data_IF_591951297539
#
_entry.id   IF_591951297539
#
_cell.length_a   1.000
_cell.length_b   1.000
_cell.length_c   1.000
_cell.angle_alpha   90.00
_cell.angle_beta   90.00
_cell.angle_gamma   90.00
#
_symmetry.space_group_name_H-M   'P 1'
#
loop_
_entity.id
_entity.type
_entity.pdbx_description
1 polymer ?
#
# COMPACT_ATOMS: atom_id res chain seq x y z
N UNK A 1 -20.20 40.48 -37.03
CA UNK A 1 -20.40 38.98 -36.44
C UNK A 1 -19.32 38.58 -35.47
N UNK A 2 -20.38 38.62 -34.54
CA UNK A 2 -19.62 38.37 -33.08
C UNK A 2 -20.16 36.81 -32.61
N UNK A 3 -19.42 35.94 -32.46
CA UNK A 3 -19.35 34.67 -31.65
C UNK A 3 -18.19 34.12 -30.90
N UNK A 4 -18.00 33.53 -29.79
CA UNK A 4 -19.12 33.06 -29.12
C UNK A 4 -18.27 32.96 -27.41
N UNK A 5 -19.48 32.68 -26.45
CA UNK A 5 -19.08 32.16 -25.33
C UNK A 5 -18.36 31.09 -25.21
N UNK A 6 -17.47 31.29 -23.77
CA UNK A 6 -17.00 30.02 -23.40
C UNK A 6 -17.80 30.04 -21.72
N UNK A 7 -18.82 29.29 -21.61
CA UNK A 7 -19.28 29.17 -20.55
C UNK A 7 -18.51 28.39 -19.18
N UNK A 8 -18.72 29.33 -17.87
CA UNK A 8 -18.01 28.51 -16.79
C UNK A 8 -19.17 27.22 -16.48
N UNK A 9 -18.42 25.94 -16.52
CA UNK A 9 -18.24 24.72 -15.62
C UNK A 9 -18.43 24.92 -14.52
N UNK A 10 -19.06 25.15 -13.54
CA UNK A 10 -19.15 24.60 -12.32
C UNK A 10 -19.26 23.07 -12.06
N UNK A 11 -17.86 22.86 -11.58
CA UNK A 11 -17.49 21.28 -11.82
C UNK A 11 -18.26 21.05 -10.36
N UNK A 12 -18.89 19.80 -10.35
CA UNK A 12 -19.36 19.37 -8.84
C UNK A 12 -18.18 18.19 -8.78
N UNK A 13 -17.12 18.85 -7.79
CA UNK A 13 -16.45 17.56 -7.62
C UNK A 13 -17.01 16.55 -6.56
N UNK A 14 -17.22 15.14 -6.15
CA UNK A 14 -17.61 14.14 -5.27
C UNK A 14 -15.96 13.74 -4.89
N UNK A 15 -15.43 14.50 -3.68
CA UNK A 15 -14.74 13.87 -2.82
C UNK A 15 -15.38 12.85 -1.95
N UNK A 16 -14.57 11.72 -2.41
CA UNK A 16 -14.45 10.44 -1.55
C UNK A 16 -13.52 10.52 0.11
N UNK A 17 -13.78 10.83 0.95
CA UNK A 17 -13.17 11.21 2.36
C UNK A 17 -12.64 9.95 2.38
N UNK A 18 -11.18 9.59 2.45
CA UNK A 18 -10.17 8.36 2.28
C UNK A 18 -9.63 7.87 3.79
N UNK A 19 -8.90 9.21 4.62
CA UNK A 19 -8.89 9.54 6.03
C UNK A 19 -8.86 11.04 5.95
N UNK A 20 -8.29 11.36 7.37
CA UNK A 20 -7.58 13.15 7.65
C UNK A 20 -6.46 13.06 6.79
N UNK A 21 -5.56 12.29 6.59
CA UNK A 21 -4.73 12.20 5.90
C UNK A 21 -4.20 12.34 4.17
N UNK A 22 -5.44 11.62 3.65
CA UNK A 22 -5.56 11.08 2.36
C UNK A 22 -6.96 11.34 2.28
N UNK A 23 -7.01 11.77 0.76
CA UNK A 23 -8.46 11.85 -0.23
C UNK A 23 -8.14 11.37 -1.16
N UNK A 24 -9.61 10.12 -2.02
CA UNK A 24 -9.85 9.72 -3.77
C UNK A 24 -10.86 10.97 -4.06
N UNK A 25 -10.46 11.61 -5.56
CA UNK A 25 -11.18 12.26 -6.13
C UNK A 25 -11.91 10.82 -7.52
N UNK A 26 -13.39 10.65 -7.26
CA UNK A 26 -13.78 10.07 -8.56
C UNK A 26 -14.11 10.99 -9.57
N UNK A 27 -13.93 11.16 -10.83
CA UNK A 27 -13.61 11.86 -11.93
C UNK A 27 -15.23 11.87 -12.97
N UNK A 28 -15.83 13.12 -13.31
CA UNK A 28 -16.55 13.22 -14.33
C UNK A 28 -15.67 14.09 -14.86
N UNK A 29 -15.30 13.83 -16.29
CA UNK A 29 -14.46 14.98 -16.88
C UNK A 29 -14.29 14.32 -17.76
N UNK A 30 -14.10 14.78 -19.28
CA UNK A 30 -13.73 14.21 -20.21
C UNK A 30 -12.61 15.05 -20.74
N UNK A 31 -11.01 14.36 -20.65
CA UNK A 31 -10.32 14.59 -20.96
C UNK A 31 -9.74 13.21 -21.93
N UNK A 32 -8.98 13.33 -23.42
CA UNK A 32 -8.95 12.57 -24.29
C UNK A 32 -8.05 12.01 -24.05
N UNK A 33 -7.77 10.64 -24.53
CA UNK A 33 -7.10 9.79 -24.16
C UNK A 33 -6.45 9.15 -23.06
N UNK A 34 -6.77 8.12 -23.17
CA UNK A 34 -5.85 6.48 -22.79
C UNK A 34 -5.23 5.79 -21.98
N UNK A 35 -5.26 6.28 -20.11
CA UNK A 35 -4.41 5.91 -18.98
C UNK A 35 -5.16 6.16 -17.90
N UNK A 36 -6.22 5.25 -17.30
CA UNK A 36 -6.42 5.29 -15.46
C UNK A 36 -5.75 5.58 -15.05
N UNK A 37 -5.44 6.60 -14.17
CA UNK A 37 -3.95 6.94 -13.09
C UNK A 37 -5.18 7.69 -11.82
N UNK A 38 -4.78 6.81 -11.01
CA UNK A 38 -5.21 6.83 -9.64
C UNK A 38 -4.09 8.37 -8.71
N UNK A 39 -4.98 9.02 -7.78
CA UNK A 39 -4.21 9.76 -7.42
C UNK A 39 -4.15 9.70 -5.46
N UNK A 40 -2.91 9.88 -5.55
CA UNK A 40 -2.90 10.19 -3.63
C UNK A 40 -1.96 11.31 -3.18
N UNK A 41 -2.39 11.70 -2.03
CA UNK A 41 -1.99 12.63 -1.50
C UNK A 41 -1.60 12.43 0.11
N UNK A 42 -0.19 12.97 0.63
CA UNK A 42 0.31 12.65 1.73
C UNK A 42 -0.31 14.09 2.81
N UNK A 43 -0.53 13.71 4.23
CA UNK A 43 -0.42 15.37 5.36
C UNK A 43 1.43 15.29 5.37
N UNK A 44 1.51 16.28 6.27
CA UNK A 44 3.20 16.54 6.78
C UNK A 44 2.77 18.09 7.09
N UNK A 45 2.90 18.29 8.53
CA UNK A 45 2.97 19.13 9.35
C UNK A 45 4.63 20.38 8.85
N UNK A 46 4.23 21.12 8.43
CA UNK A 46 5.35 22.41 8.47
C UNK A 46 5.74 23.29 8.88
N UNK A 47 6.62 23.23 10.24
CA UNK A 47 6.34 24.80 10.87
C UNK A 47 7.33 26.07 10.47
N UNK A 48 8.09 25.73 9.40
CA UNK A 48 9.31 26.37 9.18
C UNK A 48 9.24 27.11 7.89
N UNK A 49 8.55 26.92 7.12
CA UNK A 49 8.71 27.76 5.93
C UNK A 49 7.84 28.85 5.44
N UNK A 50 7.60 29.56 6.60
CA UNK A 50 6.96 30.93 6.30
C UNK A 50 8.03 32.42 6.57
N UNK A 51 8.82 31.64 7.11
CA UNK A 51 10.24 33.47 7.12
C UNK A 51 10.75 33.66 6.45
N UNK A 52 11.03 33.03 4.68
CA UNK A 52 11.73 33.35 3.65
C UNK A 52 11.32 34.21 2.62
N UNK A 53 10.20 34.40 2.74
CA UNK A 53 9.45 34.26 1.70
C UNK A 53 8.67 35.84 1.66
N UNK A 54 9.31 36.11 2.76
CA UNK A 54 9.10 38.29 2.83
C UNK A 54 10.53 39.25 2.58
N UNK A 55 11.94 38.71 2.35
CA UNK A 55 13.17 39.19 2.40
C UNK A 55 13.60 39.01 0.78
N UNK A 56 13.58 38.04 -0.09
CA UNK A 56 14.28 37.48 -1.29
C UNK A 56 13.74 37.90 -2.52
N UNK A 57 14.20 39.45 -3.09
CA UNK A 57 14.19 39.85 -4.63
C UNK A 57 15.61 38.47 -5.23
N UNK A 58 15.13 37.76 -6.07
CA UNK A 58 16.44 37.33 -6.53
C UNK A 58 16.92 36.51 -5.37
N UNK A 59 17.29 34.87 -6.35
CA UNK A 59 17.58 33.23 -6.07
C UNK A 59 18.86 32.84 -5.93
N UNK A 60 19.62 32.20 -5.31
CA UNK A 60 19.65 30.45 -6.29
C UNK A 60 19.22 29.61 -6.14
N UNK A 61 18.40 28.83 -6.74
CA UNK A 61 18.21 27.29 -6.68
C UNK A 61 16.68 26.91 -6.13
N UNK A 62 15.46 26.96 -6.59
CA UNK A 62 14.52 26.28 -6.56
C UNK A 62 14.36 26.28 -7.86
N UNK A 63 14.48 24.71 -8.10
CA UNK A 63 13.94 24.58 -9.28
C UNK A 63 12.20 24.22 -9.50
N UNK A 64 11.96 24.70 -11.15
CA UNK A 64 10.72 25.04 -11.58
C UNK A 64 9.93 26.25 -11.50
N UNK A 65 10.55 26.66 -11.89
CA UNK A 65 9.73 28.78 -12.10
C UNK A 65 10.47 29.17 -13.70
N UNK A 66 9.21 29.36 -14.55
CA UNK A 66 9.84 29.95 -15.99
C UNK A 66 9.79 31.45 -15.64
N UNK A 67 10.41 32.07 -15.86
CA UNK A 67 9.71 33.93 -15.99
C UNK A 67 9.61 34.35 -17.18
N UNK A 68 8.76 34.95 -17.73
CA UNK A 68 8.40 36.01 -18.95
C UNK A 68 7.83 37.04 -18.38
N UNK A 69 8.91 38.68 -18.33
CA UNK A 69 8.65 39.83 -17.87
C UNK A 69 8.03 39.99 -17.03
N UNK A 70 6.97 40.73 -16.44
CA UNK A 70 6.19 41.04 -15.48
C UNK A 70 4.92 39.93 -15.03
N UNK A 71 5.24 38.69 -15.52
CA UNK A 71 4.39 37.68 -15.30
C UNK A 71 5.29 36.64 -15.11
N UNK A 72 4.96 35.75 -13.46
CA UNK A 72 5.42 34.38 -13.44
C UNK A 72 4.56 33.22 -13.77
N UNK A 73 4.78 32.71 -14.31
CA UNK A 73 4.19 31.18 -15.13
C UNK A 73 4.72 30.16 -14.12
N UNK A 74 3.99 29.56 -13.41
CA UNK A 74 4.16 28.57 -12.68
C UNK A 74 3.63 26.90 -13.95
N UNK A 75 4.62 26.87 -13.70
CA UNK A 75 4.59 25.76 -15.35
C UNK A 75 4.26 24.55 -14.45
N UNK A 76 3.21 23.68 -14.12
CA UNK A 76 2.61 22.62 -13.93
C UNK A 76 1.69 22.38 -13.65
N UNK A 77 0.67 21.15 -14.45
CA UNK A 77 -0.27 20.23 -14.21
C UNK A 77 -0.79 20.24 -12.41
N UNK A 78 0.19 20.85 -11.55
CA UNK A 78 -0.17 20.17 -10.32
C UNK A 78 0.19 20.91 -9.05
N UNK A 79 -1.15 21.98 -9.17
CA UNK A 79 -1.82 22.92 -7.81
C UNK A 79 -2.45 24.05 -8.38
N UNK A 80 -3.24 24.34 -7.51
CA UNK A 80 -4.20 24.37 -6.26
C UNK A 80 -5.74 24.51 -6.17
N UNK A 81 -6.18 24.51 -5.49
CA UNK A 81 -7.39 25.47 -4.70
C UNK A 81 -7.65 26.11 -3.48
N UNK A 82 -7.40 27.09 -2.82
CA UNK A 82 -7.83 27.39 -1.52
C UNK A 82 -9.22 28.41 -1.81
N UNK A 83 -9.87 28.39 -0.77
CA UNK A 83 -11.15 29.35 -0.63
C UNK A 83 -10.85 29.27 1.13
N UNK A 84 -10.44 30.42 1.89
CA UNK A 84 -10.47 31.12 2.68
C UNK A 84 -12.29 31.16 3.61
N UNK A 85 -12.40 30.66 5.10
CA UNK A 85 -12.98 31.24 5.86
C UNK A 85 -12.90 30.88 7.31
N UNK A 86 -11.52 29.84 7.85
CA UNK A 86 -10.78 29.54 9.30
C UNK A 86 -9.83 29.09 9.40
N UNK A 87 -9.20 29.24 10.58
CA UNK A 87 -7.58 29.17 10.46
C UNK A 87 -6.99 27.40 10.50
N UNK A 88 -7.46 26.28 9.40
CA UNK A 88 -6.12 25.73 9.28
C UNK A 88 -6.44 25.45 7.87
N UNK A 89 -4.85 25.41 7.40
CA UNK A 89 -4.54 25.14 6.38
C UNK A 89 -3.77 23.95 6.37
N UNK A 90 -4.10 22.77 5.77
CA UNK A 90 -2.90 21.81 5.31
C UNK A 90 -2.88 21.77 3.83
N UNK A 91 -1.71 21.52 3.34
CA UNK A 91 -1.14 21.49 1.94
C UNK A 91 -1.11 20.18 1.38
N UNK A 92 -1.96 19.83 -0.03
CA UNK A 92 -2.01 18.39 -0.63
C UNK A 92 -1.02 18.42 -1.65
N UNK A 93 -0.24 17.09 -1.68
CA UNK A 93 0.57 16.75 -2.40
C UNK A 93 0.51 15.76 -3.32
N UNK A 94 0.44 16.16 -4.73
CA UNK A 94 0.26 14.28 -5.66
C UNK A 94 1.51 13.71 -5.47
N UNK A 95 1.32 12.65 -5.34
CA UNK A 95 2.66 11.40 -5.66
C UNK A 95 2.82 11.38 -7.22
N UNK A 96 3.42 11.27 -7.39
CA UNK A 96 3.76 10.40 -8.96
C UNK A 96 4.56 8.97 -8.50
N UNK A 97 4.09 8.24 -9.72
CA UNK A 97 4.53 6.62 -9.34
C UNK A 97 6.15 6.34 -9.41
N UNK A 98 7.02 7.36 -9.92
CA UNK A 98 8.46 7.58 -9.64
C UNK A 98 8.64 8.39 -8.17
N UNK A 99 7.45 8.92 -7.90
CA UNK A 99 8.12 9.60 -6.29
C UNK A 99 7.68 8.10 -5.03
N UNK A 100 6.79 7.45 -5.56
CA UNK A 100 6.59 6.33 -4.77
C UNK A 100 7.84 5.35 -4.17
N UNK A 101 8.90 5.40 -5.45
CA UNK A 101 9.91 4.55 -5.18
C UNK A 101 9.47 3.35 -5.23
N UNK A 102 8.53 2.57 -6.12
CA UNK A 102 8.18 1.79 -6.08
C UNK A 102 7.06 1.03 -5.00
N UNK A 103 6.98 1.89 -4.47
CA UNK A 103 4.91 1.25 -4.32
C UNK A 103 4.44 1.53 -5.02
N UNK A 104 3.85 0.32 -5.20
CA UNK A 104 2.73 0.01 -5.99
C UNK A 104 0.90 -0.81 -5.95
N UNK A 105 0.79 -0.89 -4.74
CA UNK A 105 -0.39 -1.13 -3.78
C UNK A 105 -0.32 -0.45 -2.26
N UNK A 106 -1.61 -0.15 -2.09
CA UNK A 106 -0.73 0.53 -0.72
C UNK A 106 -3.04 0.57 -0.20
N UNK A 107 -3.12 -0.40 1.11
CA UNK A 107 -4.31 -0.30 1.58
C UNK A 107 -3.96 -0.09 3.02
N UNK A 108 -4.50 1.31 2.98
CA UNK A 108 -4.18 2.18 4.64
C UNK A 108 -5.22 1.43 5.40
N UNK A 109 -6.58 0.64 5.53
CA UNK A 109 -7.37 0.66 6.16
C UNK A 109 -8.05 1.98 6.77
N UNK A 110 -8.67 2.56 6.56
CA UNK A 110 -9.38 3.28 7.22
C UNK A 110 -10.90 3.78 7.27
N UNK A 111 -11.54 4.17 8.05
CA UNK A 111 -13.31 4.41 7.79
C UNK A 111 -14.06 3.27 6.98
N UNK A 112 -13.61 2.33 7.57
CA UNK A 112 -14.33 0.97 6.99
C UNK A 112 -14.25 1.14 5.56
N UNK A 113 -13.02 1.13 4.88
CA UNK A 113 -12.73 1.31 3.46
C UNK A 113 -11.55 0.13 3.33
N UNK A 114 -11.61 -0.90 2.35
CA UNK A 114 -10.46 -1.81 2.17
C UNK A 114 -9.96 -1.40 0.79
N UNK A 115 -9.91 -0.12 0.27
CA UNK A 115 -9.71 0.21 -0.96
C UNK A 115 -7.96 0.26 -1.33
N UNK A 116 -7.39 -0.16 -2.18
CA UNK A 116 -6.22 0.13 -2.78
C UNK A 116 -6.20 1.56 -3.35
N UNK A 117 -5.46 2.38 -2.88
CA UNK A 117 -5.56 3.64 -2.83
C UNK A 117 -4.47 4.11 -3.91
N UNK A 118 -3.55 3.22 -4.46
CA UNK A 118 -2.70 3.43 -5.74
C UNK A 118 -3.01 2.87 -6.81
N UNK A 119 -3.22 1.51 -6.86
CA UNK A 119 -3.87 1.07 -8.53
C UNK A 119 -5.26 0.49 -8.41
N UNK A 120 -5.91 0.72 -7.28
CA UNK A 120 -7.37 0.19 -7.42
C UNK A 120 -7.60 -1.81 -7.00
N UNK A 121 -6.53 -2.11 -6.87
CA UNK A 121 -6.61 -2.81 -6.38
C UNK A 121 -6.97 -3.82 -4.69
N UNK A 122 -8.17 -3.05 -5.02
CA UNK A 122 -9.51 -3.44 -3.84
C UNK A 122 -9.36 -4.55 -3.15
N UNK A 123 -9.60 -4.87 -1.70
CA UNK A 123 -9.74 -6.15 -0.95
C UNK A 123 -11.72 -6.14 -1.14
N UNK A 124 -12.04 -7.77 -1.78
CA UNK A 124 -13.12 -7.81 -2.36
C UNK A 124 -14.03 -9.30 -1.60
N UNK A 125 -14.96 -9.46 -1.81
CA UNK A 125 -15.68 -11.01 -1.38
C UNK A 125 -15.28 -11.43 0.33
N UNK A 126 -15.16 -10.06 1.22
CA UNK A 126 -15.08 -10.23 2.38
C UNK A 126 -15.94 -11.50 2.88
N UNK A 127 -14.77 -12.90 4.00
CA UNK A 127 -15.52 -13.43 4.68
C UNK A 127 -14.95 -13.82 5.82
N UNK A 128 -16.01 -13.56 6.99
CA UNK A 128 -15.31 -13.56 8.37
C UNK A 128 -14.90 -12.53 8.69
N UNK A 129 -14.93 -11.38 8.15
CA UNK A 129 -14.51 -10.47 8.19
C UNK A 129 -15.10 -9.26 8.64
N UNK A 130 -14.33 -7.83 9.79
CA UNK A 130 -14.95 -7.06 10.18
C UNK A 130 -14.02 -5.87 10.61
N UNK A 131 -14.26 -4.96 10.18
CA UNK A 131 -13.56 -3.80 10.83
C UNK A 131 -13.12 -3.07 12.61
N UNK A 132 -12.57 -3.05 12.76
CA UNK A 132 -11.86 -2.74 14.09
C UNK A 132 -10.89 -1.61 14.38
N UNK A 133 -10.32 -1.11 15.68
CA UNK A 133 -9.63 0.13 15.83
C UNK A 133 -8.65 -0.78 15.25
N UNK A 134 -7.55 -0.18 15.06
CA UNK A 134 -6.13 0.07 14.45
C UNK A 134 -5.29 -0.31 15.50
N UNK A 135 -3.99 -0.56 15.87
CA UNK A 135 -2.81 -0.32 16.53
C UNK A 135 -2.61 1.04 17.37
N UNK A 136 -3.76 1.90 17.20
CA UNK A 136 -3.48 3.38 17.62
C UNK A 136 -4.55 3.75 18.15
N UNK A 137 -5.72 2.82 18.33
CA UNK A 137 -6.67 2.42 18.99
C UNK A 137 -7.80 3.40 18.34
N UNK A 138 -7.83 3.49 16.79
CA UNK A 138 -8.63 4.84 16.19
C UNK A 138 -9.65 3.94 15.10
N UNK A 139 -10.46 3.62 15.54
CA UNK A 139 -11.62 2.87 15.05
C UNK A 139 -12.10 2.76 13.76
N UNK A 140 -12.23 1.76 13.31
CA UNK A 140 -12.75 1.12 11.68
C UNK A 140 -11.43 1.89 10.87
N UNK A 141 -10.38 1.35 11.24
CA UNK A 141 -8.98 1.68 10.61
C UNK A 141 -8.15 0.10 10.65
N UNK A 142 -8.81 -1.29 11.01
CA UNK A 142 -7.84 -2.11 10.98
C UNK A 142 -8.92 -3.28 9.85
N UNK A 143 -8.50 -4.33 9.61
CA UNK A 143 -9.64 -5.53 9.22
C UNK A 143 -8.86 -6.49 10.54
N UNK A 144 -10.15 -7.18 11.13
CA UNK A 144 -10.10 -8.37 11.41
C UNK A 144 -10.69 -9.66 10.94
N UNK A 145 -9.50 -10.90 10.73
CA UNK A 145 -10.47 -11.93 10.06
C UNK A 145 -10.88 -12.68 11.43
N UNK A 146 -11.49 -13.59 11.05
CA UNK A 146 -12.03 -14.83 11.81
C UNK A 146 -11.98 -16.16 11.77
N UNK A 147 -11.18 -16.83 11.21
CA UNK A 147 -11.10 -17.89 9.96
C UNK A 147 -12.08 -17.38 8.66
N UNK A 148 -11.32 -15.97 8.51
CA UNK A 148 -11.68 -15.54 7.25
C UNK A 148 -10.95 -14.83 6.07
N UNK A 149 -10.89 -14.32 5.45
CA UNK A 149 -10.40 -13.75 3.96
C UNK A 149 -10.77 -12.51 3.39
N UNK A 150 -10.17 -12.19 2.92
CA UNK A 150 -10.20 -11.17 1.25
C UNK A 150 -9.64 -11.72 -0.01
N UNK A 151 -10.94 -11.47 -1.29
CA UNK A 151 -9.88 -11.70 -2.54
C UNK A 151 -9.34 -10.45 -2.65
N UNK A 152 -8.35 -10.37 -3.68
CA UNK A 152 -7.25 -9.29 -4.47
C UNK A 152 -8.18 -9.18 -5.62
N UNK A 153 -8.41 -8.46 -6.74
CA UNK A 153 -8.65 -8.75 -8.16
C UNK A 153 -7.50 -9.53 -9.06
N UNK A 154 -7.49 -10.32 -9.99
CA UNK A 154 -6.77 -10.37 -10.74
C UNK A 154 -5.66 -9.77 -10.62
N UNK A 155 -4.61 -9.83 -10.82
CA UNK A 155 -3.10 -9.02 -11.37
C UNK A 155 -1.68 -9.46 -11.48
N UNK A 156 -0.85 -9.23 -12.14
CA UNK A 156 0.42 -9.60 -11.54
C UNK A 156 0.97 -8.90 -10.94
N UNK A 157 0.86 -9.47 -9.48
CA UNK A 157 1.41 -8.34 -8.37
C UNK A 157 2.68 -8.75 -8.12
N UNK A 158 3.44 -10.08 -7.86
CA UNK A 158 4.98 -11.04 -7.86
C UNK A 158 5.42 -10.75 -9.49
N UNK A 159 6.32 -9.74 -9.52
CA UNK A 159 7.12 -9.44 -11.09
C UNK A 159 8.59 -9.37 -10.67
N UNK A 160 9.49 -9.79 -10.52
CA UNK A 160 11.01 -9.54 -10.24
C UNK A 160 11.07 -9.08 -8.35
N UNK A 161 12.23 -8.30 -7.89
CA UNK A 161 11.92 -8.23 -6.93
C UNK A 161 10.83 -7.29 -6.26
N UNK A 162 10.47 -7.77 -5.10
CA UNK A 162 9.09 -6.75 -4.54
C UNK A 162 9.46 -7.07 -2.43
N UNK A 163 8.40 -6.08 -2.31
CA UNK A 163 8.33 -6.32 -0.54
C UNK A 163 7.11 -6.00 -0.78
N UNK A 164 6.45 -6.99 0.10
CA UNK A 164 5.35 -7.12 1.02
C UNK A 164 5.39 -7.13 2.25
N UNK A 165 4.64 -5.90 3.09
CA UNK A 165 4.63 -5.52 4.17
C UNK A 165 3.30 -5.33 5.36
N UNK A 166 2.78 -5.09 6.17
CA UNK A 166 1.99 -4.66 6.95
C UNK A 166 2.26 -4.97 8.34
N UNK A 167 1.25 -3.69 9.19
CA UNK A 167 0.90 -4.60 10.39
C UNK A 167 -0.04 -5.75 10.22
N UNK A 168 0.54 -6.64 11.06
CA UNK A 168 -0.43 -7.75 11.33
C UNK A 168 -0.39 -7.90 12.95
N UNK A 169 -1.79 -8.59 13.42
CA UNK A 169 -1.88 -9.24 14.59
C UNK A 169 -2.57 -10.43 14.61
N UNK A 170 -1.47 -11.57 14.92
CA UNK A 170 -2.33 -12.94 15.40
C UNK A 170 -3.55 -12.79 16.54
N UNK A 171 -4.74 -13.81 16.12
CA UNK A 171 -5.63 -13.35 16.83
C UNK A 171 -5.84 -14.94 17.45
N UNK A 172 -5.78 -16.11 16.75
CA UNK A 172 -5.22 -17.28 17.08
C UNK A 172 -4.89 -18.11 15.86
N UNK A 173 -4.17 -18.80 17.10
CA UNK A 173 -3.41 -20.04 16.35
C UNK A 173 -4.20 -21.05 15.30
N UNK A 174 -3.35 -21.47 14.31
CA UNK A 174 -3.98 -22.05 13.25
C UNK A 174 -2.89 -22.30 12.02
N UNK A 175 -3.27 -23.73 11.28
CA UNK A 175 -2.54 -24.45 11.19
C UNK A 175 -2.08 -23.77 8.84
N UNK A 176 -1.42 -23.58 9.05
CA UNK A 176 -0.69 -22.33 7.61
C UNK A 176 -1.92 -21.21 7.09
N UNK A 177 -2.11 -20.70 7.94
CA UNK A 177 -2.83 -19.70 7.64
C UNK A 177 -2.05 -18.74 6.87
N UNK A 178 -2.87 -17.73 6.03
CA UNK A 178 -2.22 -17.02 5.71
C UNK A 178 -2.13 -15.24 5.69
N UNK A 179 -0.98 -14.99 5.50
CA UNK A 179 -1.04 -13.24 5.43
C UNK A 179 -1.83 -13.21 3.71
N UNK A 180 -1.20 -13.12 2.83
CA UNK A 180 -0.65 -13.39 1.48
C UNK A 180 -0.94 -14.84 0.48
N UNK A 181 -1.69 -15.75 -0.25
CA UNK A 181 -1.54 -16.45 -0.96
C UNK A 181 -2.31 -16.19 -2.26
N UNK A 182 -1.27 -16.26 -3.37
CA UNK A 182 -1.47 -15.53 -4.55
C UNK A 182 -0.65 -16.22 -6.10
N UNK A 183 -1.45 -16.89 -6.54
CA UNK A 183 -0.76 -17.45 -7.74
C UNK A 183 -2.67 -18.12 -8.43
N UNK A 184 -2.18 -19.33 -9.30
CA UNK A 184 -2.97 -19.70 -10.17
C UNK A 184 -3.73 -20.91 -9.61
N UNK A 185 -4.67 -21.16 -9.00
CA UNK A 185 -4.85 -22.03 -7.90
C UNK A 185 -3.41 -22.54 -6.54
N UNK A 186 -3.27 -23.59 -6.66
CA UNK A 186 -2.28 -24.02 -6.12
C UNK A 186 -1.00 -24.27 -6.71
N UNK A 187 -0.81 -23.58 -7.70
CA UNK A 187 0.33 -23.37 -8.93
C UNK A 187 0.53 -22.03 -8.71
N UNK A 188 1.97 -21.75 -9.47
CA UNK A 188 2.78 -20.41 -9.37
C UNK A 188 2.37 -19.28 -8.46
N UNK A 189 2.31 -19.86 -7.37
CA UNK A 189 1.85 -19.02 -5.93
C UNK A 189 2.81 -18.49 -5.29
N UNK A 190 2.41 -17.33 -5.00
CA UNK A 190 3.47 -16.91 -3.75
C UNK A 190 3.09 -16.47 -2.68
N UNK A 191 3.65 -17.10 -1.48
CA UNK A 191 2.55 -18.04 -0.50
C UNK A 191 3.39 -17.05 0.93
N UNK A 192 3.10 -16.42 1.35
CA UNK A 192 3.38 -15.71 3.05
C UNK A 192 2.42 -16.37 4.02
N UNK A 193 2.88 -17.03 4.77
CA UNK A 193 1.86 -17.68 5.84
C UNK A 193 1.94 -17.51 7.20
N UNK A 194 1.57 -17.37 7.88
CA UNK A 194 1.62 -16.64 9.62
C UNK A 194 2.19 -17.46 10.59
N UNK A 195 1.59 -18.68 10.51
CA UNK A 195 1.63 -19.42 11.00
C UNK A 195 2.42 -21.02 9.74
N UNK A 196 3.38 -21.98 10.34
CA UNK A 196 3.04 -23.72 9.80
C UNK A 196 3.30 -24.52 10.89
N UNK A 197 2.72 -25.23 11.33
CA UNK A 197 2.61 -26.69 11.69
C UNK A 197 2.06 -25.67 12.94
N UNK A 198 1.14 -25.08 13.17
CA UNK A 198 0.70 -24.74 14.58
C UNK A 198 1.54 -23.68 15.37
N UNK A 199 3.34 -23.61 14.61
CA UNK A 199 4.50 -22.55 15.45
C UNK A 199 3.62 -21.14 15.37
N UNK A 200 2.83 -20.87 14.78
CA UNK A 200 2.64 -19.38 14.87
C UNK A 200 4.10 -18.61 14.18
N UNK A 201 5.51 -19.56 13.05
CA UNK A 201 6.49 -18.69 12.80
C UNK A 201 6.11 -18.51 11.44
N UNK A 202 5.88 -17.21 10.70
CA UNK A 202 6.17 -16.80 9.33
C UNK A 202 6.82 -17.89 8.71
N UNK A 203 6.22 -18.20 7.25
CA UNK A 203 6.75 -19.34 6.68
C UNK A 203 6.54 -18.14 5.16
N UNK A 204 7.65 -18.14 4.20
CA UNK A 204 7.47 -17.44 3.10
C UNK A 204 7.87 -18.12 1.84
N UNK A 205 7.32 -18.34 0.91
CA UNK A 205 7.85 -19.52 -0.05
C UNK A 205 7.08 -19.18 -1.40
N UNK A 206 8.15 -19.66 -2.59
CA UNK A 206 7.81 -19.58 -3.89
C UNK A 206 7.37 -20.63 -4.41
N UNK A 207 6.34 -21.25 -5.22
CA UNK A 207 5.69 -22.20 -5.79
C UNK A 207 5.90 -22.10 -7.52
N UNK A 208 6.28 -22.67 -8.11
CA UNK A 208 6.34 -22.35 -9.59
C UNK A 208 5.78 -23.57 -10.31
N UNK A 209 4.83 -23.68 -10.69
CA UNK A 209 4.04 -25.21 -11.52
C UNK A 209 3.48 -25.70 -10.19
N UNK A 210 3.22 -27.10 -10.16
CA UNK A 210 2.69 -27.62 -9.44
C UNK A 210 3.86 -28.75 -8.30
N UNK A 211 5.29 -27.85 -8.56
CA UNK A 211 6.66 -28.46 -8.18
C UNK A 211 5.70 -27.96 -6.44
N UNK A 212 6.16 -28.27 -5.66
CA UNK A 212 6.27 -28.26 -3.64
C UNK A 212 7.59 -27.32 -3.69
N UNK A 213 8.13 -26.32 -3.45
CA UNK A 213 9.36 -25.49 -3.26
C UNK A 213 10.16 -26.11 -2.00
N UNK A 214 11.09 -26.72 -2.02
CA UNK A 214 12.21 -26.54 -0.81
C UNK A 214 12.90 -25.59 -0.34
N UNK A 215 12.82 -24.34 -1.47
CA UNK A 215 13.41 -23.11 -1.01
C UNK A 215 12.35 -22.12 -0.48
N UNK A 216 12.32 -21.96 0.99
CA UNK A 216 11.86 -21.32 2.03
C UNK A 216 12.20 -21.04 3.35
N UNK A 217 11.84 -19.19 3.24
CA UNK A 217 11.92 -18.53 4.21
C UNK A 217 11.18 -19.18 5.45
N UNK A 218 11.70 -19.92 6.40
CA UNK A 218 10.85 -20.05 8.04
C UNK A 218 11.49 -19.32 9.12
N UNK A 219 10.61 -18.42 9.86
CA UNK A 219 10.93 -18.00 10.76
C UNK A 219 11.33 -18.55 11.77
N UNK A 220 12.98 -17.97 12.55
CA UNK A 220 12.95 -18.53 13.76
C UNK A 220 12.17 -18.28 14.80
N UNK A 221 11.49 -17.29 14.86
CA UNK A 221 10.89 -16.48 16.15
C UNK A 221 9.38 -16.83 15.99
N UNK A 222 8.53 -17.66 16.72
CA UNK A 222 7.33 -17.34 16.81
C UNK A 222 6.28 -15.40 16.77
N UNK A 223 5.35 -15.17 16.02
CA UNK A 223 4.43 -14.83 16.11
C UNK A 223 3.79 -14.76 18.00
N UNK A 224 3.69 -13.66 18.87
CA UNK A 224 2.44 -13.49 20.13
C UNK A 224 0.98 -13.04 19.40
N UNK A 225 0.60 -13.81 20.14
CA UNK A 225 -1.09 -13.90 20.20
C UNK A 225 -1.25 -12.52 20.70
N UNK A 226 -1.72 -11.73 19.99
CA UNK A 226 -2.42 -10.58 20.56
C UNK A 226 -1.63 -9.18 20.78
N UNK A 227 -0.48 -9.84 19.88
CA UNK A 227 0.74 -8.36 19.41
C UNK A 227 0.55 -8.17 18.24
N UNK A 228 0.51 -6.39 18.18
CA UNK A 228 0.96 -5.93 16.50
C UNK A 228 2.15 -6.36 16.22
N UNK A 229 2.80 -6.77 15.02
CA UNK A 229 3.90 -7.09 14.54
C UNK A 229 4.02 -6.10 13.11
N UNK A 230 5.02 -5.51 12.81
CA UNK A 230 4.93 -5.24 11.55
C UNK A 230 5.94 -5.93 10.54
N UNK A 231 5.62 -6.49 9.63
CA UNK A 231 6.60 -7.89 9.36
C UNK A 231 6.27 -7.58 7.78
N UNK A 232 7.96 -7.52 7.37
CA UNK A 232 8.31 -7.54 6.04
C UNK A 232 8.56 -8.55 5.36
N UNK A 233 8.36 -8.66 4.41
CA UNK A 233 8.86 -9.58 3.29
C UNK A 233 9.45 -9.15 1.97
N UNK A 234 10.98 -9.51 1.68
CA UNK A 234 11.31 -8.99 0.27
C UNK A 234 11.87 -9.75 -0.13
N UNK A 235 11.18 -10.24 -1.77
CA UNK A 235 12.73 -10.76 -2.50
C UNK A 235 13.03 -10.07 -3.32
N UNK A 236 15.00 -10.02 -3.15
CA UNK A 236 15.36 -9.74 -4.26
C UNK A 236 16.64 -10.56 -4.96
N UNK A 237 16.40 -10.51 -6.05
CA UNK A 237 17.53 -11.54 -6.93
C UNK A 237 17.59 -12.76 -6.24
N UNK A 238 16.77 -13.49 -6.14
CA UNK A 238 16.26 -15.13 -5.67
C UNK A 238 16.49 -14.84 -4.12
N UNK A 239 16.94 -13.65 -3.71
CA UNK A 239 16.69 -14.20 -2.32
C UNK A 239 15.55 -13.51 -1.60
N UNK A 240 14.98 -14.32 -0.98
CA UNK A 240 13.95 -13.96 0.38
C UNK A 240 14.62 -13.65 1.48
N UNK A 241 13.72 -12.48 2.24
CA UNK A 241 14.08 -12.12 3.21
C UNK A 241 12.73 -11.69 4.26
N UNK A 242 12.53 -12.02 5.23
CA UNK A 242 11.76 -11.75 6.38
C UNK A 242 12.34 -11.02 7.57
N UNK A 243 11.68 -9.64 8.01
CA UNK A 243 11.89 -9.00 8.88
C UNK A 243 10.60 -9.22 10.18
N UNK A 244 10.95 -9.00 11.27
CA UNK A 244 9.80 -8.62 12.52
C UNK A 244 10.04 -7.28 12.68
N UNK A 245 9.17 -6.24 13.08
CA UNK A 245 9.33 -5.16 13.66
C UNK A 245 11.11 -4.53 13.47
N UNK A 246 10.96 -4.21 11.79
CA UNK A 246 12.16 -3.44 11.18
C UNK A 246 13.49 -4.43 11.05
N UNK A 247 13.62 -4.96 11.82
CA UNK A 247 14.78 -6.21 12.16
C UNK A 247 14.39 -7.48 11.20
N UNK A 248 15.89 -7.79 10.46
CA UNK A 248 15.87 -9.09 9.44
C UNK A 248 15.48 -10.15 11.15
N UNK A 249 14.71 -11.09 10.63
CA UNK A 249 14.47 -12.44 11.07
C UNK A 249 15.39 -13.71 10.76
N UNK A 250 14.99 -14.00 9.47
CA UNK A 250 15.60 -15.05 8.64
C UNK A 250 15.87 -14.65 7.36
N UNK A 251 16.36 -15.50 6.30
CA UNK A 251 16.99 -14.83 4.82
C UNK A 251 17.20 -16.22 3.78
N UNK A 252 16.68 -16.77 3.28
CA UNK A 252 17.56 -17.61 2.35
C UNK A 252 16.89 -17.55 0.99
N UNK A 253 17.65 -18.32 -0.22
CA UNK A 253 17.61 -18.45 -1.52
C UNK A 253 15.67 -18.89 -1.48
N UNK A 254 15.10 -18.73 -2.72
CA UNK A 254 13.24 -18.97 -3.12
C UNK A 254 13.66 -18.87 -4.87
N UNK A 255 12.86 -20.00 -5.03
CA UNK A 255 12.25 -19.79 -6.73
C UNK A 255 11.48 -18.44 -6.96
N UNK A 256 12.10 -17.68 -8.23
CA UNK A 256 11.83 -17.18 -8.94
C UNK A 256 10.40 -17.05 -9.39
N UNK A 257 9.37 -15.58 -8.57
CA UNK A 257 8.37 -15.67 -9.19
C UNK A 257 7.97 -15.58 -10.89
N UNK A 258 7.24 -16.59 -11.40
CA UNK A 258 6.98 -16.39 -12.90
C UNK A 258 6.20 -15.01 -13.24
N UNK A 259 6.14 -14.30 -14.01
CA UNK A 259 5.45 -13.23 -14.66
C UNK A 259 4.77 -13.23 -15.27
N UNK A 260 3.09 -13.66 -14.59
CA UNK A 260 1.99 -14.02 -15.08
C UNK A 260 0.60 -13.26 -14.49
N UNK A 261 -0.36 -13.72 -15.07
CA UNK A 261 -1.62 -12.98 -14.73
C UNK A 261 -1.97 -14.36 -13.25
N UNK A 262 -2.06 -13.71 -12.06
CA UNK A 262 -2.92 -14.62 -10.38
C UNK A 262 -4.14 -14.41 -10.65
N UNK A 263 -4.92 -15.04 -10.54
CA UNK A 263 -6.56 -15.31 -10.77
C UNK A 263 -6.76 -15.64 -9.12
N UNK A 264 -5.91 -16.16 -8.30
CA UNK A 264 -6.25 -16.53 -7.08
C UNK A 264 -4.99 -15.90 -6.10
N UNK A 265 -6.01 -14.79 -5.32
CA UNK A 265 -4.99 -13.99 -5.14
C UNK A 265 -5.78 -13.39 -3.76
N UNK A 266 -5.71 -13.98 -2.56
CA UNK A 266 -6.19 -13.45 -1.10
C UNK A 266 -5.18 -13.41 0.01
N UNK A 267 -5.80 -12.40 0.57
CA UNK A 267 -5.54 -11.88 1.83
C UNK A 267 -6.23 -12.40 3.28
N UNK A 268 -5.39 -13.48 3.36
CA UNK A 268 -6.08 -14.31 5.08
C UNK A 268 -6.53 -15.91 4.03
N UNK A 269 -6.75 -16.08 3.18
CA UNK A 269 -6.94 -17.54 2.60
C UNK A 269 -5.73 -17.88 2.28
N UNK A 270 -5.78 -19.88 2.17
CA UNK A 270 -4.98 -20.62 1.32
C UNK A 270 -5.24 -20.92 -0.07
N UNK A 271 -4.33 -20.85 -1.55
CA UNK A 271 -4.94 -21.63 -2.16
C UNK A 271 -4.95 -23.52 -1.85
N UNK A 272 -4.53 -23.75 -0.82
CA UNK A 272 -4.43 -25.12 -1.03
C UNK A 272 -5.94 -25.43 0.54
N UNK A 273 -6.54 -26.29 -0.15
CA UNK A 273 -7.69 -26.69 0.62
C UNK A 273 -7.47 -27.39 2.07
N UNK A 274 -6.52 -27.97 2.58
CA UNK A 274 -6.44 -28.73 3.84
C UNK A 274 -5.85 -27.25 5.08
N UNK A 275 -5.43 -26.54 4.39
CA UNK A 275 -4.65 -25.44 4.98
C UNK A 275 -6.41 -24.20 5.80
N UNK A 276 -6.48 -23.66 6.85
CA UNK A 276 -7.43 -22.94 7.02
C UNK A 276 -7.00 -20.97 7.21
N UNK A 277 -8.24 -21.17 7.26
CA UNK A 277 -8.33 -19.27 7.11
C UNK A 277 -8.14 -18.29 8.17
N UNK A 278 -7.30 -17.20 7.77
CA UNK A 278 -6.84 -16.68 9.06
C UNK A 278 -8.10 -15.79 10.09
N UNK A 279 -7.08 -16.53 10.87
CA UNK A 279 -7.47 -14.99 11.97
C UNK A 279 -6.14 -14.23 13.05
N UNK A 280 -6.62 -13.23 12.53
CA UNK A 280 -5.51 -12.32 12.50
C UNK A 280 -6.01 -10.76 12.33
N UNK A 281 -5.87 -9.83 12.40
CA UNK A 281 -6.01 -8.64 12.48
C UNK A 281 -4.70 -7.81 11.58
N UNK A 282 -4.97 -7.00 10.37
CA UNK A 282 -4.68 -6.31 9.56
C UNK A 282 -4.50 -5.09 9.00
N UNK A 283 -3.56 -4.47 9.04
CA UNK A 283 -3.00 -2.92 8.71
C UNK A 283 -2.21 -2.48 8.16
N UNK A 284 -2.67 -1.49 7.54
CA UNK A 284 -1.90 -0.68 6.48
C UNK A 284 -0.49 -1.56 5.69
N UNK A 285 -1.02 -2.54 4.81
CA UNK A 285 -0.79 -3.45 3.97
C UNK A 285 -0.36 -2.67 2.46
N UNK A 286 0.98 -3.02 2.48
CA UNK A 286 1.91 -2.49 1.11
C UNK A 286 2.50 -3.38 0.21
N UNK A 287 2.95 -3.15 -1.10
CA UNK A 287 3.58 -3.89 -2.02
C UNK A 287 4.02 -2.75 -3.04
N UNK A 288 5.51 -3.49 -2.99
CA UNK A 288 6.28 -2.18 -3.80
C UNK A 288 6.90 -3.25 -4.84
N UNK A 289 6.96 -3.02 -6.15
CA UNK A 289 7.50 -3.57 -7.24
C UNK A 289 9.39 -3.44 -7.13
N UNK A 290 9.98 -3.48 -5.74
CA UNK A 290 11.55 -3.90 -5.61
C UNK A 290 11.31 -4.24 -4.06
N UNK A 291 12.63 -4.75 -4.27
CA UNK A 291 13.28 -4.75 -2.55
C UNK A 291 13.65 -3.98 -1.90
N UNK A 292 12.95 -3.37 -0.54
CA UNK A 292 13.18 -2.16 -0.03
C UNK A 292 14.46 -2.71 0.74
N UNK A 293 15.71 -1.52 0.81
CA UNK A 293 16.78 -1.80 2.17
C UNK A 293 16.53 -1.84 3.08
N UNK A 294 17.28 -2.34 4.23
CA UNK A 294 17.06 -1.98 5.67
C UNK A 294 16.70 -0.97 6.23
N UNK A 295 17.68 0.40 5.94
CA UNK A 295 16.87 1.40 6.61
C UNK A 295 15.92 2.47 6.32
N UNK A 296 15.38 1.21 4.79
CA UNK A 296 13.69 1.82 4.95
C UNK A 296 12.57 1.00 4.65
N UNK A 297 13.10 -0.08 5.16
CA UNK A 297 11.92 -0.94 6.00
C UNK A 297 12.10 -0.69 7.76
N UNK A 298 13.29 -0.08 8.23
CA UNK A 298 13.39 0.91 9.62
C UNK A 298 12.45 2.08 9.42
N UNK A 299 12.33 2.84 8.36
CA UNK A 299 11.83 3.65 8.00
C UNK A 299 10.12 3.67 8.06
N UNK A 300 9.71 2.71 7.28
CA UNK A 300 8.14 2.29 7.32
C UNK A 300 7.92 1.89 8.56
N UNK A 301 9.03 1.17 9.84
CA UNK A 301 8.33 0.79 10.72
C UNK A 301 8.29 2.00 12.04
N UNK A 302 9.28 2.71 12.07
CA UNK A 302 9.38 4.03 12.66
C UNK A 302 8.30 4.84 12.11
N UNK A 303 7.81 5.01 10.81
CA UNK A 303 6.91 5.91 10.43
C UNK A 303 5.30 6.01 11.13
N UNK A 304 4.92 4.75 11.73
CA UNK A 304 4.08 4.07 12.67
C UNK A 304 4.68 4.02 14.20
N UNK A 305 4.90 4.93 14.69
CA UNK A 305 4.67 5.13 16.19
C UNK A 305 4.54 6.56 16.47
#
# INVERSE_FOLDING_TARGET
MRLNFLQLFLINLTILATNSEFFQILKDFDFDESNESIFLISQSKVTNLFMCFKICKLEPKCAYLTLKSNKCSLNTKYASFIKNYDQSSVIYTRLSTSDLKGLVYYWPIFNSSTNDIISRADLNDPINARFISNRFGIPNSAISLSFGHYKLPPRNYFDGDFTLMAWIKLTKTSDFQRFIDCGIKESNTVVVSLSKELSNKPHFVIFNRDNFSQLVVDSNNPLEIGVWNHLTFTFKNGLGSYYKNGVLDQQRELEYPVNILRTNCFLGKSNFRADSDASADFDDIKLFKRALGRDEILKEYYKDF
#
